data_IF_511471822273
#
_entry.id   IF_511471822273
#
_cell.length_a   1.000
_cell.length_b   1.000
_cell.length_c   1.000
_cell.angle_alpha   90.00
_cell.angle_beta   90.00
_cell.angle_gamma   90.00
#
_symmetry.space_group_name_H-M   'P 1'
#
loop_
_entity.id
_entity.type
_entity.pdbx_description
1 polymer ?
#
# COMPACT_ATOMS: atom_id res chain seq x y z
N UNK A 1 -15.35 -8.43 -2.01
CA UNK A 1 -14.52 -7.90 -2.28
C UNK A 1 -14.05 -7.09 -0.99
N UNK A 2 -12.83 -6.70 -0.55
CA UNK A 2 -12.27 -5.95 1.03
C UNK A 2 -11.73 -4.84 0.06
N UNK A 3 -11.46 -3.88 1.63
CA UNK A 3 -10.99 -2.75 1.65
C UNK A 3 -10.05 -2.30 2.74
N UNK A 4 -8.23 -1.79 2.11
CA UNK A 4 -7.34 -1.37 2.85
C UNK A 4 -7.16 0.09 2.57
N UNK A 5 -7.43 0.46 3.36
CA UNK A 5 -6.22 2.31 3.92
C UNK A 5 -4.91 2.62 3.36
N UNK A 6 -4.93 3.59 2.65
CA UNK A 6 -3.31 3.57 2.79
C UNK A 6 -2.66 4.05 3.87
N UNK A 7 -3.00 4.50 4.99
CA UNK A 7 -2.46 4.17 6.17
C UNK A 7 -1.79 2.60 6.37
N UNK A 8 -2.62 2.17 6.14
CA UNK A 8 -2.80 0.25 6.69
C UNK A 8 -1.69 -0.83 5.89
N UNK A 9 -1.80 -0.22 4.99
CA UNK A 9 -0.50 -0.02 3.82
C UNK A 9 0.60 0.88 3.99
N UNK A 10 1.35 1.55 5.29
CA UNK A 10 2.11 1.94 5.35
C UNK A 10 2.21 3.69 4.95
N UNK A 11 1.07 4.49 4.31
CA UNK A 11 1.29 5.93 3.80
C UNK A 11 0.44 6.53 5.08
N UNK A 12 0.35 8.11 4.93
CA UNK A 12 0.01 9.00 5.73
C UNK A 12 -1.54 9.17 5.76
N UNK A 13 -2.33 8.62 5.10
CA UNK A 13 -3.90 9.19 4.55
C UNK A 13 -4.24 7.65 4.37
N UNK A 14 -6.16 8.06 4.70
CA UNK A 14 -7.04 6.93 5.29
C UNK A 14 -7.77 6.56 3.73
N UNK A 15 -7.42 7.08 2.92
CA UNK A 15 -8.04 6.68 0.99
C UNK A 15 -8.11 4.99 1.01
N UNK A 16 -9.17 4.75 0.41
CA UNK A 16 -9.79 3.52 0.48
C UNK A 16 -9.23 2.80 -0.84
N UNK A 17 -8.46 1.79 -0.76
CA UNK A 17 -7.86 0.62 -1.57
C UNK A 17 -9.36 -0.42 -1.30
N UNK A 18 -9.86 -1.25 -2.42
CA UNK A 18 -10.27 -1.90 -2.81
C UNK A 18 -10.02 -2.83 -3.58
N UNK A 19 -9.97 -4.36 -3.35
CA UNK A 19 -9.34 -4.78 -4.00
C UNK A 19 -9.90 -6.45 -3.82
N UNK A 20 -9.92 -7.31 -4.89
CA UNK A 20 -10.22 -9.17 -4.73
C UNK A 20 -9.02 -9.47 -4.25
N UNK A 21 -7.90 -9.13 -4.14
CA UNK A 21 -6.36 -9.45 -3.55
C UNK A 21 -5.77 -8.69 -3.09
N UNK A 22 -4.65 -9.14 -1.88
CA UNK A 22 -3.59 -8.42 -1.52
C UNK A 22 -2.79 -7.67 -2.59
N UNK A 23 -2.95 -7.67 -3.69
CA UNK A 23 -1.58 -7.53 -4.32
C UNK A 23 -2.39 -6.61 -5.09
N UNK A 24 -3.61 -6.18 -5.49
CA UNK A 24 -5.39 -5.31 -5.79
C UNK A 24 -4.81 -4.52 -4.64
N UNK A 25 -5.14 -3.89 -3.24
CA UNK A 25 -4.82 -3.14 -2.54
C UNK A 25 -3.25 -2.37 -2.85
N UNK A 26 -2.51 -2.78 -2.86
CA UNK A 26 -1.12 -2.82 -3.03
C UNK A 26 -0.76 -1.93 -3.63
N UNK A 27 -1.16 -2.70 -5.20
CA UNK A 27 -0.82 -1.94 -6.50
C UNK A 27 -1.83 -0.83 -6.51
N UNK A 28 -3.17 -0.55 -5.83
CA UNK A 28 -3.68 0.70 -5.96
C UNK A 28 -3.08 2.02 -5.14
N UNK A 29 -2.28 1.05 -3.97
CA UNK A 29 -1.56 2.05 -2.47
C UNK A 29 -0.45 2.78 -3.75
N UNK A 30 0.16 2.03 -4.19
CA UNK A 30 1.66 2.12 -4.90
C UNK A 30 1.10 3.48 -5.91
N UNK A 31 -0.14 3.22 -6.63
CA UNK A 31 -0.44 4.11 -7.82
C UNK A 31 -0.76 5.60 -6.91
N UNK A 32 -1.68 5.30 -5.64
CA UNK A 32 -2.21 6.45 -4.98
C UNK A 32 -0.75 7.32 -4.86
N UNK A 33 0.19 6.56 -4.25
CA UNK A 33 1.51 7.49 -3.83
C UNK A 33 2.28 7.99 -4.42
N UNK A 34 2.08 7.90 -6.04
CA UNK A 34 2.62 7.87 -6.94
C UNK A 34 2.43 9.27 -7.50
N UNK A 35 0.67 9.14 -7.67
CA UNK A 35 0.04 10.43 -7.50
C UNK A 35 0.01 11.68 -6.90
N UNK A 36 0.15 11.21 -5.37
CA UNK A 36 0.01 11.99 -4.56
C UNK A 36 1.43 13.19 -4.95
N UNK A 37 2.48 12.23 -4.96
CA UNK A 37 3.90 13.15 -4.85
C UNK A 37 4.23 13.58 -6.06
N UNK A 38 3.71 13.07 -7.28
CA UNK A 38 3.36 13.68 -8.50
C UNK A 38 2.98 14.97 -8.43
N UNK A 39 1.62 15.25 -7.63
CA UNK A 39 0.76 16.09 -7.74
C UNK A 39 1.38 17.33 -6.61
N UNK A 40 2.57 16.89 -6.17
CA UNK A 40 3.22 18.11 -4.72
C UNK A 40 3.07 17.40 -3.58
N UNK A 41 2.54 16.71 -3.32
CA UNK A 41 2.23 15.92 -1.99
C UNK A 41 3.71 15.68 -0.92
N UNK A 42 3.81 16.48 -0.33
CA UNK A 42 4.91 15.91 0.44
C UNK A 42 4.86 14.80 1.61
N UNK A 43 3.76 14.73 1.99
CA UNK A 43 3.06 13.94 3.64
C UNK A 43 3.54 12.53 2.07
N UNK A 44 2.92 12.27 1.32
CA UNK A 44 3.19 10.84 0.69
C UNK A 44 4.66 10.81 0.02
N UNK A 45 5.74 11.36 0.38
CA UNK A 45 7.05 11.40 -0.41
C UNK A 45 7.71 10.50 0.38
N UNK A 46 7.62 10.14 1.81
CA UNK A 46 8.47 8.91 2.84
C UNK A 46 7.75 7.45 2.30
N UNK A 47 6.46 7.45 1.98
CA UNK A 47 5.57 6.64 2.22
C UNK A 47 6.34 5.88 0.38
N UNK A 48 6.27 7.06 -0.04
CA UNK A 48 6.48 6.65 -1.56
C UNK A 48 7.38 5.88 -2.04
N UNK A 49 8.85 6.44 -1.36
CA UNK A 49 10.02 6.13 -1.20
C UNK A 49 10.44 4.75 -0.58
N UNK A 50 9.59 4.60 0.33
CA UNK A 50 9.41 2.88 1.27
C UNK A 50 9.07 2.29 -0.06
N UNK A 51 8.14 2.49 -0.66
CA UNK A 51 7.48 1.62 -1.70
C UNK A 51 8.08 0.99 -2.74
N UNK A 52 8.99 2.41 -3.26
CA UNK A 52 10.28 2.11 -4.67
C UNK A 52 11.42 1.37 -3.92
N UNK A 53 11.70 1.24 -2.02
CA UNK A 53 12.39 0.92 -1.74
C UNK A 53 12.39 -0.80 -1.85
N UNK A 54 11.01 -1.07 -1.55
CA UNK A 54 10.30 -2.59 -1.55
C UNK A 54 10.46 -3.03 -2.65
N UNK A 55 10.60 -2.67 -3.77
CA UNK A 55 10.10 -3.05 -5.23
C UNK A 55 11.72 -3.38 -5.53
N UNK A 56 12.72 -2.06 -5.00
CA UNK A 56 13.55 -2.73 -5.62
C UNK A 56 14.99 -3.83 -4.59
N UNK A 57 14.15 -4.04 -3.57
CA UNK A 57 14.65 -5.61 -2.89
C UNK A 57 13.46 -5.92 -1.98
N UNK A 58 13.57 -6.91 -3.07
CA UNK A 58 12.22 -7.99 -2.62
C UNK A 58 12.29 -8.46 -1.52
N UNK A 59 13.77 -9.20 -1.49
CA UNK A 59 13.93 -10.41 -0.60
C UNK A 59 14.15 -9.68 0.90
N UNK A 60 14.36 -8.34 1.00
CA UNK A 60 14.14 -7.37 1.99
C UNK A 60 12.59 -7.11 2.86
N UNK A 61 11.78 -7.19 1.37
CA UNK A 61 10.36 -6.67 1.73
C UNK A 61 9.49 -7.86 1.49
N UNK A 62 9.57 -9.19 1.68
CA UNK A 62 9.22 -10.52 1.96
C UNK A 62 7.89 -10.66 3.54
N UNK A 63 9.04 -9.69 4.39
CA UNK A 63 8.49 -9.83 5.63
C UNK A 63 6.98 -8.92 5.45
N UNK A 64 6.73 -7.17 5.05
CA UNK A 64 5.86 -6.36 5.07
C UNK A 64 4.62 -7.00 4.22
N UNK A 65 5.14 -7.59 2.88
CA UNK A 65 4.19 -8.57 1.90
C UNK A 65 3.53 -9.57 2.36
N UNK A 66 4.17 -10.33 3.13
CA UNK A 66 3.66 -11.62 3.96
C UNK A 66 2.56 -10.73 5.26
N UNK A 67 2.95 -9.37 6.19
CA UNK A 67 2.21 -8.94 6.81
C UNK A 67 1.03 -8.19 6.23
N UNK A 68 0.94 -7.73 4.81
CA UNK A 68 -0.20 -7.06 4.22
C UNK A 68 -1.18 -7.93 3.29
N UNK A 69 -0.55 -9.57 3.35
CA UNK A 69 -1.34 -10.25 3.23
C UNK A 69 -1.84 -11.15 3.77
N UNK A 70 -1.33 -11.15 4.88
CA UNK A 70 -2.08 -11.72 6.35
C UNK A 70 -3.24 -10.53 6.57
N UNK A 71 -3.26 -9.08 6.49
CA UNK A 71 -3.83 -8.26 7.69
C UNK A 71 -5.05 -8.28 5.93
N UNK A 72 -5.16 -8.15 4.94
CA UNK A 72 -5.85 -8.15 3.89
C UNK A 72 -6.89 -9.77 4.42
N UNK A 73 -5.99 -10.94 4.36
CA UNK A 73 -6.49 -12.45 4.43
C UNK A 73 -7.54 -12.01 6.40
N UNK A 74 -7.27 -11.30 6.62
CA UNK A 74 -8.02 -11.25 8.05
C UNK A 74 -9.01 -10.03 8.02
N UNK A 75 -9.48 -9.42 6.82
CA UNK A 75 -9.95 -8.06 6.97
C UNK A 75 -12.03 -8.90 6.39
N UNK A 76 -12.75 -8.17 6.94
CA UNK A 76 -14.07 -8.46 6.32
C UNK A 76 -14.22 -8.43 4.71
N UNK A 77 -14.94 -8.84 3.69
CA UNK A 77 -15.21 -8.69 2.97
C UNK A 77 -16.66 -7.43 2.99
N UNK A 78 -16.36 -6.46 2.22
CA UNK A 78 -17.46 -5.22 1.90
C UNK A 78 -18.78 -5.77 1.63
#
# INVERSE_FOLDING_TARGET
MKTMTCRQLGGPCEVAHRGVTADDVINAQDRHLKEAVKAGDTEHQSAREEMKGRWKHPKKSMGWYRTMKQTFAELPED
#
